data_IF_894924762797
#
_entry.id   IF_894924762797
#
_cell.length_a   1.000
_cell.length_b   1.000
_cell.length_c   1.000
_cell.angle_alpha   90.00
_cell.angle_beta   90.00
_cell.angle_gamma   90.00
#
_symmetry.space_group_name_H-M   'P 1'
#
loop_
_entity.id
_entity.type
_entity.pdbx_description
1 polymer ?
#
# COMPACT_ATOMS: atom_id res chain seq x y z
N UNK A 1 -34.27 -39.26 -6.09
CA UNK A 1 -33.21 -38.49 -7.16
C UNK A 1 -32.95 -37.40 -6.83
N UNK A 2 -33.94 -36.15 -6.36
CA UNK A 2 -33.83 -35.02 -6.17
C UNK A 2 -33.04 -34.17 -5.33
N UNK A 3 -32.94 -34.47 -3.80
CA UNK A 3 -31.75 -34.43 -3.18
C UNK A 3 -30.35 -33.68 -3.49
N UNK A 4 -30.07 -34.76 -3.87
CA UNK A 4 -28.15 -34.34 -4.28
C UNK A 4 -27.92 -33.37 -5.10
N UNK A 5 -29.23 -32.66 -6.02
CA UNK A 5 -28.79 -31.57 -6.84
C UNK A 5 -28.81 -29.97 -5.75
N UNK A 6 -29.93 -30.36 -4.72
CA UNK A 6 -29.64 -29.43 -4.36
C UNK A 6 -28.74 -29.07 -2.70
N UNK A 7 -28.43 -30.13 -2.84
CA UNK A 7 -26.78 -30.14 -1.99
C UNK A 7 -25.47 -29.48 -2.66
N UNK A 8 -25.25 -30.11 -4.01
CA UNK A 8 -24.48 -30.27 -4.83
C UNK A 8 -24.75 -28.25 -5.17
N UNK A 9 -25.98 -27.80 -5.02
CA UNK A 9 -26.06 -26.10 -5.68
C UNK A 9 -25.85 -25.91 -4.26
N UNK A 10 -26.50 -26.18 -3.23
CA UNK A 10 -25.92 -25.18 -1.98
C UNK A 10 -24.26 -25.45 -1.71
N UNK A 11 -23.78 -26.33 -1.90
CA UNK A 11 -22.15 -26.65 -2.09
C UNK A 11 -21.41 -24.94 -2.87
N UNK A 12 -21.74 -25.02 -4.50
CA UNK A 12 -21.77 -24.12 -4.93
C UNK A 12 -21.50 -22.77 -4.87
N UNK A 13 -23.27 -22.32 -3.95
CA UNK A 13 -23.50 -21.28 -3.26
C UNK A 13 -22.05 -20.64 -1.95
N UNK A 14 -22.33 -21.98 -1.42
CA UNK A 14 -21.33 -21.34 -0.29
C UNK A 14 -19.94 -21.19 -0.66
N UNK A 15 -19.30 -21.62 -1.91
CA UNK A 15 -18.27 -21.86 -2.45
C UNK A 15 -17.83 -20.25 -3.17
N UNK A 16 -18.98 -19.97 -3.67
CA UNK A 16 -18.82 -18.58 -4.06
C UNK A 16 -19.06 -17.73 -3.46
N UNK A 17 -19.83 -17.75 -2.13
CA UNK A 17 -19.72 -16.71 -1.10
C UNK A 17 -18.08 -16.95 -0.77
N UNK A 18 -17.71 -18.00 -0.22
CA UNK A 18 -16.49 -17.68 0.29
C UNK A 18 -15.43 -17.13 -0.57
N UNK A 19 -15.52 -17.54 -2.18
CA UNK A 19 -14.21 -16.88 -2.75
C UNK A 19 -14.84 -15.13 -3.02
N UNK A 20 -16.03 -14.80 -3.03
CA UNK A 20 -16.35 -13.26 -2.51
C UNK A 20 -15.94 -12.47 -1.84
N UNK A 21 -16.26 -12.90 -0.42
CA UNK A 21 -15.57 -12.93 0.60
C UNK A 21 -13.90 -12.65 0.76
N UNK A 22 -13.00 -13.57 0.08
CA UNK A 22 -11.66 -13.47 -0.04
C UNK A 22 -11.58 -12.42 -0.71
N UNK A 23 -12.26 -12.00 -1.60
CA UNK A 23 -11.70 -10.98 -2.77
C UNK A 23 -11.46 -10.03 -2.45
N UNK A 24 -13.14 -9.81 -1.41
CA UNK A 24 -13.24 -7.99 -0.94
C UNK A 24 -12.01 -8.33 0.30
N UNK A 25 -12.06 -9.03 0.97
CA UNK A 25 -10.89 -9.08 1.84
C UNK A 25 -9.34 -8.86 1.53
N UNK A 26 -9.02 -8.96 0.66
CA UNK A 26 -7.62 -8.96 -0.12
C UNK A 26 -7.98 -6.90 -0.59
N UNK A 27 -9.50 -7.25 -1.15
CA UNK A 27 -8.77 -5.85 -1.98
C UNK A 27 -9.25 -4.44 -0.84
N UNK A 28 -10.00 -4.67 -0.04
CA UNK A 28 -9.96 -3.72 1.47
C UNK A 28 -8.80 -4.09 2.24
N UNK A 29 -7.87 -4.75 1.95
CA UNK A 29 -6.64 -4.62 2.89
C UNK A 29 -5.20 -4.11 1.80
N UNK A 30 -5.70 -3.78 1.02
CA UNK A 30 -4.84 -3.16 0.29
C UNK A 30 -3.07 -3.66 -0.31
N UNK A 31 -3.78 -5.00 0.09
CA UNK A 31 -2.99 -6.31 -0.54
C UNK A 31 -3.12 -5.98 -2.46
N UNK A 32 -2.33 -5.26 -2.62
CA UNK A 32 -1.75 -5.26 -4.33
C UNK A 32 -1.18 -6.18 -4.82
N UNK A 33 -1.44 -7.27 -4.79
CA UNK A 33 -0.93 -8.51 -5.10
C UNK A 33 -0.41 -8.09 -6.76
N UNK A 34 -1.06 -7.46 -7.37
CA UNK A 34 -0.90 -7.32 -8.42
C UNK A 34 0.43 -6.28 -8.80
N UNK A 35 1.22 -6.39 -8.89
CA UNK A 35 2.68 -5.86 -9.51
C UNK A 35 2.78 -5.16 -10.73
N UNK A 36 1.50 -3.93 -10.79
CA UNK A 36 1.57 -2.89 -11.47
C UNK A 36 2.88 -2.38 -11.43
N UNK A 37 4.21 -2.73 -12.10
CA UNK A 37 5.59 -1.78 -12.38
C UNK A 37 6.14 -0.77 -11.19
N UNK A 38 6.31 -1.70 -9.94
CA UNK A 38 6.97 -0.61 -8.95
C UNK A 38 8.53 -0.62 -8.56
N UNK A 39 9.40 0.73 -8.57
CA UNK A 39 10.75 -0.11 -8.05
C UNK A 39 10.84 0.35 -6.09
N UNK A 40 11.37 -0.10 -5.88
CA UNK A 40 11.63 0.34 -3.95
C UNK A 40 12.91 1.34 -3.93
N UNK A 41 12.54 2.36 -2.92
CA UNK A 41 13.32 3.23 -3.12
C UNK A 41 13.81 3.25 -1.55
N UNK A 42 14.54 3.36 -0.52
CA UNK A 42 15.12 3.65 0.50
C UNK A 42 15.31 5.15 1.21
N UNK A 43 15.20 5.84 1.87
CA UNK A 43 14.92 6.98 2.46
C UNK A 43 15.05 6.65 3.69
N UNK A 44 16.62 7.29 4.50
CA UNK A 44 16.59 7.65 5.95
C UNK A 44 16.12 8.95 6.48
N UNK A 45 15.49 8.45 7.63
CA UNK A 45 15.26 9.80 8.32
C UNK A 45 15.20 9.98 9.40
N UNK A 46 15.76 10.84 10.22
CA UNK A 46 16.26 11.26 11.73
C UNK A 46 14.61 10.92 12.39
N UNK A 47 13.60 11.16 11.99
CA UNK A 47 12.90 10.61 12.85
C UNK A 47 11.03 10.01 11.79
N UNK A 48 10.33 9.06 11.87
CA UNK A 48 9.22 8.71 11.41
C UNK A 48 8.12 9.14 12.25
N UNK A 49 7.95 9.82 12.76
CA UNK A 49 6.99 9.78 13.94
C UNK A 49 5.54 10.31 13.38
N UNK A 50 4.65 9.45 13.41
CA UNK A 50 3.11 9.85 12.84
C UNK A 50 3.14 9.27 11.19
N UNK A 51 3.82 8.65 10.55
CA UNK A 51 3.94 7.99 9.54
C UNK A 51 3.65 6.71 9.34
N UNK A 52 3.07 6.28 9.03
CA UNK A 52 2.62 5.08 9.04
C UNK A 52 3.01 3.97 7.96
N UNK A 53 3.46 2.50 7.92
CA UNK A 53 2.97 1.52 6.22
C UNK A 53 1.81 2.23 5.21
N UNK A 54 1.73 2.32 4.42
CA UNK A 54 0.87 1.93 3.70
C UNK A 54 0.37 3.98 3.11
N UNK A 55 1.04 4.87 3.78
CA UNK A 55 0.49 6.13 3.54
C UNK A 55 1.24 6.48 1.77
N UNK A 56 0.66 7.46 1.73
CA UNK A 56 0.51 8.30 0.29
C UNK A 56 2.36 8.44 -0.11
N UNK A 57 2.64 8.20 -0.72
CA UNK A 57 4.03 9.12 -1.37
C UNK A 57 3.37 9.75 -2.69
N UNK A 58 3.70 11.43 -2.54
CA UNK A 58 3.39 12.20 -3.24
C UNK A 58 4.41 13.11 -3.98
N UNK A 59 4.36 13.36 -5.38
CA UNK A 59 5.06 14.16 -6.23
C UNK A 59 4.22 15.32 -6.44
N UNK A 60 4.70 16.65 -6.34
CA UNK A 60 3.62 18.08 -6.93
C UNK A 60 2.11 17.99 -6.53
N UNK A 61 2.11 17.32 -5.40
CA UNK A 61 0.63 16.70 -5.22
C UNK A 61 -0.18 15.93 -5.64
N UNK A 62 0.51 14.79 -6.40
CA UNK A 62 -0.04 13.62 -7.14
C UNK A 62 0.43 12.38 -6.76
N UNK A 63 -0.11 11.47 -6.25
CA UNK A 63 0.33 10.51 -5.90
C UNK A 63 0.65 9.70 -6.40
N UNK A 64 2.26 8.93 -6.61
CA UNK A 64 2.87 8.42 -7.14
C UNK A 64 3.71 7.20 -6.32
N UNK A 65 2.78 6.49 -5.33
CA UNK A 65 3.35 5.66 -4.82
C UNK A 65 2.60 5.36 -3.33
N UNK A 66 3.68 4.56 -2.44
CA UNK A 66 3.30 4.47 -1.17
C UNK A 66 4.31 4.00 0.09
N UNK A 67 4.19 3.93 0.83
CA UNK A 67 5.28 3.81 2.06
C UNK A 67 4.88 1.95 2.28
N UNK A 68 5.92 0.94 1.61
CA UNK A 68 6.30 -0.42 2.01
C UNK A 68 6.51 -0.83 3.21
N UNK A 69 6.93 -0.27 3.92
CA UNK A 69 7.72 -0.68 5.17
C UNK A 69 8.80 0.97 5.61
N UNK A 70 8.73 0.78 7.34
CA UNK A 70 9.23 1.46 8.21
C UNK A 70 10.13 0.69 9.32
N UNK A 71 11.33 1.04 9.03
CA UNK A 71 12.51 0.39 9.92
C UNK A 71 13.32 0.87 10.77
N UNK A 72 14.05 0.78 11.76
CA UNK A 72 15.09 1.29 12.22
C UNK A 72 16.32 0.69 12.05
N UNK A 73 17.36 1.58 11.82
CA UNK A 73 18.50 1.31 10.84
C UNK A 73 19.74 2.37 12.17
N UNK A 74 20.13 1.46 13.06
CA UNK A 74 20.67 2.42 14.16
C UNK A 74 19.90 3.32 14.91
N UNK A 75 20.33 4.76 14.64
CA UNK A 75 19.65 5.65 15.51
C UNK A 75 18.18 6.63 14.66
N UNK A 76 18.52 6.03 12.79
CA UNK A 76 17.59 6.71 11.85
C UNK A 76 16.74 5.58 11.71
N UNK A 77 15.14 6.30 11.16
CA UNK A 77 14.55 5.86 10.18
C UNK A 77 14.40 5.27 9.02
N UNK A 78 14.72 4.00 8.60
CA UNK A 78 15.02 3.77 7.19
C UNK A 78 13.25 3.79 6.79
N UNK A 79 12.79 4.32 6.02
CA UNK A 79 11.69 4.18 5.31
C UNK A 79 11.72 3.60 4.11
N UNK A 80 10.90 2.38 3.24
CA UNK A 80 10.59 1.81 2.35
C UNK A 80 9.67 2.59 1.49
N UNK A 81 9.70 3.42 0.72
CA UNK A 81 8.99 3.96 -0.63
C UNK A 81 8.80 2.88 -1.66
N UNK A 82 7.78 2.14 -2.53
CA UNK A 82 7.16 1.80 -3.30
C UNK A 82 6.85 2.95 -4.40
N UNK A 83 7.33 2.92 -5.68
CA UNK A 83 7.37 4.03 -6.44
C UNK A 83 6.89 3.43 -7.77
N UNK A 84 5.85 3.85 -8.73
CA UNK A 84 5.33 3.61 -10.08
C UNK A 84 6.80 3.18 -11.03
N UNK A 85 6.95 2.70 -11.71
CA UNK A 85 7.63 2.45 -12.16
C UNK A 85 7.80 3.80 -13.82
N UNK A 86 6.75 4.04 -14.08
CA UNK A 86 6.50 5.31 -15.12
C UNK A 86 6.69 6.41 -14.31
N UNK A 87 7.00 6.64 -13.23
CA UNK A 87 7.74 7.92 -12.28
C UNK A 87 9.20 7.77 -12.43
N UNK A 88 10.21 8.66 -13.01
CA UNK A 88 11.54 8.68 -12.64
C UNK A 88 12.17 9.81 -11.72
N UNK A 89 12.55 9.06 -10.69
CA UNK A 89 13.28 10.21 -9.34
C UNK A 89 14.06 10.49 -10.06
N UNK A 90 14.59 11.68 -9.56
CA UNK A 90 16.36 12.21 -9.77
C UNK A 90 17.42 11.49 -9.20
N UNK A 91 18.52 12.00 -8.97
CA UNK A 91 19.72 11.65 -7.62
C UNK A 91 19.18 12.64 -6.77
N UNK A 92 19.01 14.10 -7.25
CA UNK A 92 19.17 15.09 -5.79
C UNK A 92 17.80 15.13 -5.57
N UNK A 93 16.59 14.38 -5.70
CA UNK A 93 15.30 13.99 -5.28
C UNK A 93 15.34 14.20 -3.83
N UNK A 94 14.26 15.20 -3.11
CA UNK A 94 14.39 15.50 -1.74
C UNK A 94 13.16 14.52 -1.29
N UNK A 95 13.24 13.92 -0.46
CA UNK A 95 12.04 12.99 -0.09
C UNK A 95 11.52 13.75 1.63
N UNK A 96 10.23 14.18 2.14
CA UNK A 96 10.16 15.00 3.20
C UNK A 96 8.83 14.47 3.78
N UNK A 97 8.67 14.56 4.94
CA UNK A 97 7.51 13.86 6.22
C UNK A 97 6.74 15.14 5.54
N UNK A 98 5.33 15.09 5.19
CA UNK A 98 4.71 16.21 5.48
C UNK A 98 3.49 15.92 5.78
N UNK A 99 2.59 16.67 6.65
CA UNK A 99 0.90 16.46 7.33
C UNK A 99 0.42 16.71 5.69
N UNK A 100 -0.87 16.38 5.96
CA UNK A 100 -1.60 16.37 4.92
C UNK A 100 -3.24 16.85 6.26
N UNK A 101 -4.25 18.09 5.45
CA UNK A 101 -5.00 18.18 6.04
C UNK A 101 -5.02 18.62 7.52
N UNK A 102 -5.88 19.20 8.11
CA UNK A 102 -6.21 19.45 9.74
C UNK A 102 -6.40 18.09 10.68
N UNK A 103 -6.37 17.24 10.31
CA UNK A 103 -6.23 15.80 11.38
C UNK A 103 -5.01 15.07 11.16
N UNK A 104 -4.16 15.50 10.74
CA UNK A 104 -2.90 15.60 10.68
C UNK A 104 -2.06 14.58 10.28
N UNK A 105 -2.81 13.85 9.46
CA UNK A 105 -2.25 12.48 8.29
C UNK A 105 -0.78 12.75 7.94
N UNK A 106 0.04 12.02 8.19
CA UNK A 106 1.26 12.01 7.49
C UNK A 106 1.29 11.67 6.35
N UNK A 107 2.05 12.08 5.09
CA UNK A 107 2.26 11.20 3.76
C UNK A 107 4.14 12.00 3.75
N UNK A 108 4.43 11.27 2.34
CA UNK A 108 5.64 11.21 1.95
C UNK A 108 6.11 12.19 0.21
N UNK A 109 6.07 13.24 0.55
CA UNK A 109 6.40 14.46 -0.04
C UNK A 109 7.70 14.23 -1.38
N UNK A 110 7.86 13.68 -2.17
CA UNK A 110 8.73 13.58 -3.59
C UNK A 110 8.96 15.48 -3.92
N UNK A 111 10.29 15.82 -4.04
CA UNK A 111 10.08 16.93 -4.89
C UNK A 111 11.57 16.63 -5.82
#
# INVERSE_FOLDING_TARGET
MYRKNVEFGVGIFVLAGILALAYLSINLGGLEILDDGAYEVSAKFTTATGLRSGASVEMAGVRVGRVSGISLDGEDAKITLRVDESIKLSRDSIASIRTKGVLGDKYVSLS
#
